data_IF_605239767731
#
_entry.id   IF_605239767731
#
_cell.length_a   1.000
_cell.length_b   1.000
_cell.length_c   1.000
_cell.angle_alpha   90.00
_cell.angle_beta   90.00
_cell.angle_gamma   90.00
#
_symmetry.space_group_name_H-M   'P 1'
#
loop_
_entity.id
_entity.type
_entity.pdbx_description
1 polymer ?
#
# COMPACT_ATOMS: atom_id res chain seq x y z
N UNK A 1 -8.82 -7.39 8.35
CA UNK A 1 -7.68 -7.09 7.54
C UNK A 1 -7.76 -5.25 7.02
N UNK A 2 -6.54 -4.43 7.31
CA UNK A 2 -6.69 -3.21 6.93
C UNK A 2 -6.96 -2.51 5.47
N UNK A 3 -8.09 -2.25 5.73
CA UNK A 3 -8.58 -1.64 4.13
C UNK A 3 -7.57 -0.61 3.43
N UNK A 4 -6.83 0.45 4.19
CA UNK A 4 -5.93 1.25 3.61
C UNK A 4 -5.46 1.55 4.52
N UNK A 5 -3.53 2.20 4.33
CA UNK A 5 -2.58 2.58 5.08
C UNK A 5 -2.67 4.46 4.43
N UNK A 6 -2.34 4.97 5.44
CA UNK A 6 -1.61 6.57 4.84
C UNK A 6 -0.26 6.65 5.11
N UNK A 7 1.08 7.52 4.60
CA UNK A 7 2.11 7.65 5.18
C UNK A 7 1.94 9.19 4.91
N UNK A 8 3.45 9.26 5.39
CA UNK A 8 3.76 11.15 5.17
C UNK A 8 5.16 11.55 5.60
N UNK A 9 5.27 11.75 4.62
CA UNK A 9 6.91 12.44 5.56
C UNK A 9 7.10 13.24 6.64
N UNK A 10 8.56 12.57 7.43
CA UNK A 10 8.87 13.88 8.32
C UNK A 10 9.34 15.03 8.36
N UNK A 11 9.94 15.05 7.33
CA UNK A 11 11.10 16.21 6.51
C UNK A 11 10.28 16.74 5.41
N UNK A 12 10.32 18.24 5.53
CA UNK A 12 10.18 18.98 4.52
C UNK A 12 10.64 19.22 3.47
N UNK A 13 10.42 19.59 2.19
CA UNK A 13 10.75 19.61 1.08
C UNK A 13 10.13 20.61 -0.29
N UNK A 14 10.96 21.13 -0.96
CA UNK A 14 10.85 22.46 -1.96
C UNK A 14 9.83 21.26 -2.44
N UNK A 15 9.10 22.55 -3.76
CA UNK A 15 8.02 22.18 -4.04
C UNK A 15 8.53 21.10 -5.57
N UNK A 16 9.88 21.75 -6.55
CA UNK A 16 9.94 21.32 -7.34
C UNK A 16 10.68 19.62 -7.08
N UNK A 17 11.22 19.53 -5.63
CA UNK A 17 11.47 18.22 -5.07
C UNK A 17 10.53 17.82 -4.72
N UNK A 18 9.64 17.52 -4.71
CA UNK A 18 8.21 17.10 -4.33
C UNK A 18 7.77 16.66 -5.24
N UNK A 19 7.62 17.75 -6.51
CA UNK A 19 7.04 16.80 -7.77
C UNK A 19 8.35 15.67 -8.48
N UNK A 20 9.28 16.34 -8.42
CA UNK A 20 10.21 14.75 -8.94
C UNK A 20 10.55 13.57 -7.64
N UNK A 21 9.78 13.42 -6.43
CA UNK A 21 9.59 12.68 -6.11
C UNK A 21 8.09 12.13 -6.24
N UNK A 22 7.43 12.79 -6.87
CA UNK A 22 5.87 12.09 -7.44
C UNK A 22 6.04 11.58 -8.44
N UNK A 23 6.96 11.76 -9.26
CA UNK A 23 7.10 11.59 -10.63
C UNK A 23 7.96 9.62 -10.32
N UNK A 24 8.91 9.88 -9.55
CA UNK A 24 9.91 8.68 -9.20
C UNK A 24 9.51 7.56 -8.64
N UNK A 25 8.19 8.14 -7.77
CA UNK A 25 7.15 7.06 -7.35
C UNK A 25 6.22 6.17 -7.77
N UNK A 26 6.04 7.05 -8.83
CA UNK A 26 4.75 6.61 -10.21
C UNK A 26 5.37 5.55 -11.10
N UNK A 27 6.99 6.16 -11.23
CA UNK A 27 7.62 5.49 -11.95
C UNK A 27 7.86 4.20 -11.17
N UNK A 28 8.49 3.72 -10.64
CA UNK A 28 8.47 2.88 -9.45
C UNK A 28 7.20 1.77 -9.21
N UNK A 29 5.99 2.74 -8.85
CA UNK A 29 4.66 1.83 -8.76
C UNK A 29 3.96 1.28 -9.99
N UNK A 30 4.37 1.93 -11.25
CA UNK A 30 3.67 1.13 -12.53
C UNK A 30 4.67 -0.28 -13.02
N UNK A 31 5.62 -0.50 -11.96
CA UNK A 31 6.49 -1.95 -12.24
C UNK A 31 5.60 -3.13 -11.66
N UNK A 32 4.77 -2.50 -10.48
CA UNK A 32 3.78 -3.47 -9.44
C UNK A 32 2.33 -3.37 -9.94
N UNK A 33 1.48 -4.68 -10.28
CA UNK A 33 0.13 -5.12 -10.78
C UNK A 33 -0.46 -4.68 -9.41
N UNK A 34 -0.78 -3.57 -8.96
CA UNK A 34 -1.55 -3.08 -7.40
C UNK A 34 -2.93 -4.12 -7.83
N UNK A 35 -3.51 -4.74 -6.71
CA UNK A 35 -4.80 -5.30 -6.17
C UNK A 35 -5.73 -4.80 -6.23
N UNK A 36 -5.77 -3.22 -5.86
CA UNK A 36 -6.53 -2.13 -5.27
C UNK A 36 -6.37 -0.93 -6.11
N UNK A 37 -5.72 -0.11 -4.88
CA UNK A 37 -5.74 1.06 -5.76
C UNK A 37 -3.35 1.38 -6.01
N UNK A 38 -3.38 1.65 -7.09
CA UNK A 38 -1.95 2.08 -6.81
C UNK A 38 -0.76 2.12 -6.25
N UNK A 39 0.00 2.43 -5.44
CA UNK A 39 0.68 3.70 -4.55
C UNK A 39 1.09 4.85 -5.76
N UNK A 40 1.34 5.77 -5.10
CA UNK A 40 0.79 7.00 -5.09
C UNK A 40 0.57 8.68 -4.28
N UNK A 41 1.63 9.06 -4.84
CA UNK A 41 2.45 10.38 -4.04
C UNK A 41 1.85 11.49 -4.19
N UNK A 42 1.82 12.36 -3.44
CA UNK A 42 1.35 13.99 -3.42
C UNK A 42 1.68 14.28 -2.12
N UNK A 43 1.54 15.79 -2.33
CA UNK A 43 1.54 16.96 -1.37
C UNK A 43 0.84 17.46 -0.20
N UNK A 44 1.29 17.19 1.09
CA UNK A 44 0.13 16.77 2.33
C UNK A 44 -1.15 17.93 2.28
N UNK A 45 -2.10 17.72 2.13
CA UNK A 45 -3.23 18.52 2.30
C UNK A 45 -2.95 20.05 3.01
N UNK A 46 -2.68 19.09 4.07
CA UNK A 46 -2.56 20.79 5.56
C UNK A 46 -1.13 21.40 5.37
N UNK A 47 0.11 20.36 5.16
CA UNK A 47 1.43 21.02 4.84
C UNK A 47 1.83 20.80 3.68
N UNK A 48 1.58 21.65 2.54
CA UNK A 48 1.98 21.06 1.30
C UNK A 48 3.73 21.14 0.94
N UNK A 49 4.39 20.78 2.02
CA UNK A 49 5.89 20.82 2.15
C UNK A 49 6.18 19.35 2.48
N UNK A 50 5.28 18.51 2.65
CA UNK A 50 5.10 17.59 3.03
C UNK A 50 4.30 16.44 1.76
N UNK A 51 5.52 15.48 1.63
CA UNK A 51 5.45 14.35 1.18
C UNK A 51 4.45 13.35 1.42
N UNK A 52 3.20 13.22 0.75
CA UNK A 52 1.89 11.85 1.23
C UNK A 52 1.27 11.15 0.63
N UNK A 53 0.82 10.28 0.95
CA UNK A 53 0.37 9.58 0.07
C UNK A 53 -0.73 8.19 1.13
N UNK A 54 -1.92 7.54 0.57
CA UNK A 54 -2.99 6.56 0.52
C UNK A 54 -3.17 5.92 -0.29
N UNK A 55 -2.76 4.32 0.17
CA UNK A 55 -3.21 3.50 -0.33
C UNK A 55 -4.15 2.55 0.17
N UNK A 56 -5.48 2.35 -1.08
CA UNK A 56 -6.06 1.09 -0.64
C UNK A 56 -5.77 -0.08 -0.68
N UNK A 57 -6.00 -1.43 0.04
CA UNK A 57 -4.94 -2.48 0.29
C UNK A 57 -6.27 -3.43 -0.23
N UNK A 58 -7.48 -3.14 0.32
CA UNK A 58 -8.73 -4.14 0.51
C UNK A 58 -9.60 -3.67 -0.82
N UNK A 59 -10.78 -4.82 -1.47
CA UNK A 59 -11.68 -4.19 -2.62
C UNK A 59 -12.80 -4.40 -1.34
N UNK A 60 -12.81 -5.53 -0.84
CA UNK A 60 -14.32 -6.11 -0.20
C UNK A 60 -15.40 -6.20 -0.99
N UNK A 61 -15.11 -4.99 -2.13
CA UNK A 61 -16.56 -5.18 -3.23
C UNK A 61 -15.74 -4.93 -4.32
N UNK A 62 -16.32 -5.65 -5.44
CA UNK A 62 -15.66 -5.14 -6.71
C UNK A 62 -17.19 -4.96 -7.59
N UNK A 63 -17.52 -3.46 -8.01
CA UNK A 63 -18.89 -3.17 -9.11
C UNK A 63 -18.51 -3.59 -10.03
N UNK A 64 -19.18 -4.06 -10.94
CA UNK A 64 -19.27 -4.64 -12.64
C UNK A 64 -19.43 -3.22 -13.02
N UNK A 65 -19.38 -3.55 -14.43
CA UNK A 65 -19.78 -2.49 -15.64
C UNK A 65 -21.35 -2.17 -15.51
N UNK A 66 -22.20 -3.17 -14.76
CA UNK A 66 -23.63 -2.59 -14.81
C UNK A 66 -24.16 -1.80 -13.03
N UNK A 67 -22.79 -1.68 -12.29
CA UNK A 67 -23.28 -1.34 -11.41
C UNK A 67 -23.68 -1.97 -10.34
N UNK A 68 -23.86 -3.89 -10.34
CA UNK A 68 -23.91 -4.76 -9.31
C UNK A 68 -22.45 -4.81 -8.49
N UNK A 69 -22.99 -4.66 -7.30
CA UNK A 69 -21.63 -5.19 -6.66
C UNK A 69 -21.11 -6.78 -6.39
N UNK A 70 -19.95 -7.10 -6.75
CA UNK A 70 -20.26 -8.19 -6.27
C UNK A 70 -18.58 -8.83 -5.22
N UNK A 71 -19.02 -9.57 -4.34
CA UNK A 71 -18.42 -9.80 -3.15
C UNK A 71 -17.03 -10.65 -3.20
N UNK A 72 -15.75 -9.80 -3.26
CA UNK A 72 -14.60 -10.54 -2.72
C UNK A 72 -14.40 -11.96 -1.94
N UNK A 73 -13.55 -13.03 -2.71
CA UNK A 73 -13.50 -14.13 -1.44
C UNK A 73 -12.74 -13.74 -0.50
N UNK A 74 -12.84 -13.42 1.02
CA UNK A 74 -11.96 -12.59 2.03
C UNK A 74 -10.31 -12.94 2.11
N UNK A 75 -10.40 -14.46 1.93
CA UNK A 75 -8.74 -14.81 1.64
C UNK A 75 -7.97 -13.90 0.64
N UNK A 76 -9.01 -14.25 -0.43
CA UNK A 76 -8.43 -13.66 -2.16
C UNK A 76 -7.73 -12.18 -1.77
N UNK A 77 -8.62 -11.83 -0.78
CA UNK A 77 -8.57 -10.03 -1.06
C UNK A 77 -7.38 -9.82 0.64
N UNK A 78 -7.87 -10.97 1.29
CA UNK A 78 -6.04 -10.56 2.96
C UNK A 78 -4.83 -10.75 1.56
N UNK A 79 -4.97 -12.13 1.51
CA UNK A 79 -3.50 -12.54 0.54
C UNK A 79 -3.14 -11.34 -0.28
N UNK A 80 -3.90 -11.12 -1.19
CA UNK A 80 -3.45 -9.54 -2.49
C UNK A 80 -3.22 -8.38 -1.29
N UNK A 81 -4.10 -7.97 -1.02
CA UNK A 81 -3.71 -6.85 -0.14
C UNK A 81 -2.59 -7.06 0.81
N UNK A 82 -2.23 -7.81 1.49
CA UNK A 82 -0.72 -8.40 2.01
C UNK A 82 0.35 -8.06 1.48
N UNK A 83 -0.06 -8.88 0.06
CA UNK A 83 1.12 -8.49 -0.65
C UNK A 83 1.57 -7.21 -1.18
N UNK A 84 0.07 -6.08 -1.58
CA UNK A 84 0.33 -4.79 -1.84
C UNK A 84 0.91 -4.19 -0.81
N UNK A 85 0.68 -4.78 0.77
CA UNK A 85 1.11 -4.22 1.88
C UNK A 85 2.92 -4.09 1.85
N UNK A 86 3.13 -5.62 1.58
CA UNK A 86 4.07 -5.52 1.58
C UNK A 86 5.37 -5.22 0.42
N UNK A 87 4.93 -5.32 -0.99
CA UNK A 87 5.55 -3.74 -1.91
C UNK A 87 5.21 -2.81 -1.46
N UNK A 88 4.09 -2.22 -1.18
CA UNK A 88 4.14 -0.68 -0.26
C UNK A 88 5.45 -0.72 0.41
N UNK A 89 5.69 -1.25 1.21
CA UNK A 89 6.61 -1.14 2.20
C UNK A 89 8.15 -1.13 2.04
N UNK A 90 8.00 -2.07 1.00
CA UNK A 90 9.38 -1.72 0.17
C UNK A 90 9.32 -0.57 -0.48
N UNK A 91 8.67 0.42 -1.43
CA UNK A 91 8.83 0.98 -2.08
C UNK A 91 9.04 2.49 -1.52
N UNK A 92 8.33 2.31 -0.19
CA UNK A 92 8.22 3.58 0.61
C UNK A 92 9.71 3.34 1.39
N UNK A 93 10.65 1.93 1.76
CA UNK A 93 11.64 2.16 2.01
C UNK A 93 12.79 2.20 0.96
N UNK A 94 12.37 1.76 0.00
CA UNK A 94 13.68 1.82 -1.51
C UNK A 94 13.77 3.87 -1.25
N UNK A 95 12.51 4.60 -1.38
CA UNK A 95 12.48 6.39 -1.25
C UNK A 95 13.38 6.69 -0.31
N UNK A 96 12.49 5.98 0.87
CA UNK A 96 13.42 6.70 2.30
C UNK A 96 14.73 6.74 2.07
N UNK A 97 15.48 5.61 2.20
CA UNK A 97 16.69 5.16 1.94
C UNK A 97 17.72 6.15 0.43
N UNK A 98 16.86 5.97 -0.67
CA UNK A 98 17.68 6.85 -1.84
C UNK A 98 17.48 8.60 -1.74
N UNK A 99 16.50 9.20 -0.60
CA UNK A 99 16.21 10.42 -0.14
C UNK A 99 16.57 10.87 1.33
N UNK A 100 17.12 9.85 1.88
CA UNK A 100 17.55 10.04 3.56
C UNK A 100 16.59 10.71 4.18
N UNK A 101 15.22 10.34 4.06
CA UNK A 101 14.08 10.62 4.89
C UNK A 101 13.36 9.76 5.41
N UNK A 102 12.61 10.06 6.68
CA UNK A 102 11.72 9.03 7.35
C UNK A 102 9.99 8.92 6.93
N UNK A 103 10.00 7.97 6.73
CA UNK A 103 8.59 7.89 6.80
C UNK A 103 7.60 8.00 8.47
N UNK A 104 6.47 8.79 8.14
CA UNK A 104 5.26 7.41 9.33
C UNK A 104 4.07 7.57 8.59
N UNK A 105 4.02 6.13 9.20
CA UNK A 105 2.87 5.32 8.73
C UNK A 105 1.63 5.35 9.50
N UNK A 106 0.38 5.67 9.32
CA UNK A 106 -0.73 5.42 9.88
C UNK A 106 -1.59 4.59 9.24
N UNK A 107 -2.70 3.88 10.17
CA UNK A 107 -4.07 3.76 9.89
C UNK A 107 -5.16 5.12 9.76
N UNK A 108 -6.18 4.87 8.52
CA UNK A 108 -6.46 5.96 8.45
C UNK A 108 -8.30 5.74 8.85
N UNK A 109 -8.08 5.83 10.46
CA UNK A 109 -9.38 5.29 11.26
C UNK A 109 -9.85 6.92 11.75
N UNK A 110 -11.12 6.83 11.75
CA UNK A 110 -11.55 8.15 12.68
C UNK A 110 -11.67 8.07 14.21
N UNK A 111 -11.60 8.89 14.80
CA UNK A 111 -11.92 10.46 14.23
C UNK A 111 -10.79 10.92 13.99
N UNK A 112 -9.22 10.41 13.82
CA UNK A 112 -8.13 10.75 13.53
C UNK A 112 -7.34 9.91 13.08
N UNK A 113 -6.23 9.61 11.72
CA UNK A 113 -5.18 8.77 11.86
C UNK A 113 -4.32 8.46 13.16
N UNK A 114 -4.22 6.82 13.18
CA UNK A 114 -3.30 6.26 14.16
C UNK A 114 -2.20 6.25 13.56
N UNK A 115 -1.18 7.04 14.22
CA UNK A 115 0.32 6.47 13.89
C UNK A 115 0.63 4.50 14.52
N UNK A 116 1.35 4.19 13.13
CA UNK A 116 1.83 2.58 13.46
C UNK A 116 3.04 1.92 13.20
N UNK A 117 3.54 3.20 12.78
CA UNK A 117 5.05 2.89 12.48
C UNK A 117 6.15 3.79 11.52
N UNK A 118 6.90 3.75 11.55
CA UNK A 118 7.81 4.43 10.56
C UNK A 118 8.95 3.46 9.87
N UNK A 119 9.45 4.38 8.89
CA UNK A 119 10.48 3.52 7.77
C UNK A 119 11.43 4.53 8.09
N UNK A 120 12.75 3.97 8.11
CA UNK A 120 13.51 5.43 8.61
C UNK A 120 14.68 4.99 7.81
N UNK A 121 15.69 6.01 6.96
CA UNK A 121 16.41 5.37 6.02
C UNK A 121 16.46 4.44 5.25
N UNK A 122 15.43 3.86 4.92
CA UNK A 122 15.71 2.43 4.10
C UNK A 122 14.94 1.15 5.03
N UNK A 123 15.40 1.36 6.45
CA UNK A 123 14.94 0.32 7.60
C UNK A 123 13.39 1.05 7.80
N UNK A 124 12.59 -0.71 7.61
CA UNK A 124 10.95 -0.65 8.04
C UNK A 124 11.35 -1.09 9.83
N UNK A 125 10.18 -0.35 10.55
CA UNK A 125 10.41 -0.74 11.75
C UNK A 125 9.13 -1.92 11.92
N UNK A 126 9.49 -3.00 12.81
CA UNK A 126 9.42 -4.46 12.81
C UNK A 126 7.35 -4.50 13.13
N UNK A 127 7.19 -3.65 14.02
CA UNK A 127 5.89 -3.67 14.18
C UNK A 127 5.02 -3.11 13.29
N UNK A 128 5.24 -3.19 12.18
CA UNK A 128 4.85 -2.44 10.89
C UNK A 128 4.06 -3.86 10.19
N UNK A 129 5.09 -4.88 9.75
CA UNK A 129 4.45 -6.67 10.06
C UNK A 129 3.38 -6.76 11.06
N UNK A 130 3.60 -6.49 11.90
CA UNK A 130 1.82 -6.76 13.01
C UNK A 130 1.03 -6.37 12.46
N UNK A 131 0.84 -5.35 11.35
CA UNK A 131 -0.41 -5.51 10.63
C UNK A 131 -1.23 -5.84 10.28
N UNK A 132 -0.42 -6.66 9.61
CA UNK A 132 -0.90 -8.03 8.46
C UNK A 132 -0.75 -9.08 8.71
N UNK A 133 0.35 -9.67 9.65
CA UNK A 133 0.39 -10.73 10.34
C UNK A 133 -0.71 -11.26 10.88
N UNK A 134 -2.03 -10.63 12.06
CA UNK A 134 -2.79 -11.44 12.87
C UNK A 134 -3.72 -12.11 11.13
N UNK A 135 -3.86 -11.85 10.42
CA UNK A 135 -5.33 -12.20 9.35
C UNK A 135 -4.36 -12.95 8.45
N UNK A 136 -3.00 -13.15 8.07
CA UNK A 136 -2.40 -14.12 7.13
C UNK A 136 -2.27 -15.23 8.18
N UNK A 137 -1.84 -14.95 10.08
CA UNK A 137 -1.86 -16.36 10.50
C UNK A 137 -3.45 -16.67 10.33
N UNK A 138 -4.43 -16.27 10.96
CA UNK A 138 -5.71 -16.45 11.11
C UNK A 138 -6.66 -17.58 9.63
N UNK A 139 -6.00 -17.25 8.66
CA UNK A 139 -6.08 -17.47 7.29
C UNK A 139 -5.46 -18.59 6.51
N UNK A 140 -4.30 -19.29 7.51
CA UNK A 140 -3.22 -19.80 6.88
C UNK A 140 -2.74 -19.76 6.03
N UNK A 141 -2.36 -18.48 5.52
CA UNK A 141 -1.67 -17.76 4.54
C UNK A 141 -0.17 -18.56 4.75
N UNK A 142 0.55 -18.88 3.46
CA UNK A 142 1.63 -19.50 3.49
C UNK A 142 2.60 -18.53 3.03
N UNK A 143 3.95 -18.37 3.25
CA UNK A 143 5.38 -17.43 2.93
C UNK A 143 5.04 -17.89 1.21
N UNK A 144 4.99 -19.29 0.94
CA UNK A 144 4.86 -19.58 -0.54
C UNK A 144 4.05 -19.08 -0.91
N UNK A 145 2.52 -19.02 -0.87
CA UNK A 145 1.36 -18.29 -1.25
C UNK A 145 1.83 -16.66 -1.18
N UNK A 146 2.33 -15.87 -0.32
CA UNK A 146 2.93 -14.82 -0.60
C UNK A 146 3.61 -14.06 -1.52
N UNK A 147 4.72 -15.63 -2.12
CA UNK A 147 5.50 -15.30 -3.24
C UNK A 147 5.29 -16.22 -4.61
N UNK A 148 3.77 -16.49 -4.28
CA UNK A 148 3.43 -17.35 -5.99
C UNK A 148 2.89 -16.05 -7.01
N UNK A 149 3.32 -15.54 -7.64
CA UNK A 149 3.65 -14.74 -8.86
C UNK A 149 2.26 -15.37 -9.59
N UNK A 150 1.91 -16.87 -10.17
CA UNK A 150 1.42 -17.29 -11.00
C UNK A 150 0.07 -17.67 -10.24
N UNK A 151 -0.16 -17.66 -8.98
CA UNK A 151 -1.12 -17.53 -7.57
C UNK A 151 -2.07 -16.32 -7.77
N UNK A 152 -0.93 -14.88 -7.84
CA UNK A 152 -1.55 -13.83 -7.96
C UNK A 152 -2.45 -13.41 -9.13
N UNK A 153 -1.78 -13.97 -9.81
CA UNK A 153 -2.22 -13.19 -11.46
C UNK A 153 -3.34 -13.88 -11.68
N UNK A 154 -3.53 -15.56 -11.58
CA UNK A 154 -4.58 -16.15 -10.98
C UNK A 154 -5.99 -15.16 -10.81
N UNK A 155 -5.89 -14.68 -9.11
CA UNK A 155 -6.36 -14.06 -8.58
C UNK A 155 -6.88 -12.94 -9.41
N UNK A 156 -6.23 -11.95 -9.69
CA UNK A 156 -6.73 -11.05 -10.23
C UNK A 156 -7.37 -11.58 -11.55
N UNK A 157 -7.04 -12.21 -12.37
CA UNK A 157 -8.04 -12.88 -13.83
C UNK A 157 -9.39 -13.31 -12.89
N UNK A 158 -9.34 -14.08 -11.87
CA UNK A 158 -10.80 -14.60 -11.57
C UNK A 158 -11.45 -13.38 -11.04
N UNK A 159 -11.22 -11.94 -10.87
CA UNK A 159 -11.54 -10.96 -9.76
C UNK A 159 -11.73 -9.75 -10.54
N UNK A 160 -10.88 -9.29 -11.62
CA UNK A 160 -10.97 -8.70 -12.55
C UNK A 160 -10.49 -9.08 -14.20
N UNK A 161 -11.31 -9.73 -14.80
CA UNK A 161 -11.35 -10.65 -15.85
C UNK A 161 -11.31 -9.36 -17.28
N UNK A 162 -10.31 -9.24 -17.90
CA UNK A 162 -10.20 -8.23 -19.21
C UNK A 162 -11.40 -8.49 -19.96
N UNK A 163 -12.11 -7.71 -20.44
CA UNK A 163 -12.81 -7.97 -21.64
C UNK A 163 -12.87 -7.89 -23.03
#
# INVERSE_FOLDING_TARGET
>A
MLPALSYTSLEEFEDDYIEALVEEAADVASEHVWWNQPFSLSADKRNPNLLSGLTKLMHRYIEDSTGEARKVEYRDDVLMGAVDTLTLFEMLAFLSKEHEFTWQVFIPIEPRPKPVGRIIEGEIEPKLFELIMPEIDALEITEKELNDTKLHQTLRETHFPQR
#
